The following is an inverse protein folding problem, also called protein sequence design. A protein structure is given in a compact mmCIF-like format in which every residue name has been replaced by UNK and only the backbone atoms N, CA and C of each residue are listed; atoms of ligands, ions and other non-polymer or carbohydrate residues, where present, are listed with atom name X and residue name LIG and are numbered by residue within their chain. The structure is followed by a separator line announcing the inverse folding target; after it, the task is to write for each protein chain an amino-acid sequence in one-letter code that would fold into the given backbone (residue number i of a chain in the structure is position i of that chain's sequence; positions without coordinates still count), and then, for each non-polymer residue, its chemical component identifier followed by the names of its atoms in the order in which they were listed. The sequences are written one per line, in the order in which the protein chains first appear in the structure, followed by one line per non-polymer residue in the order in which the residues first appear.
data_IF_324545009217
#
_entry.id   IF_324545009217
#
_cell.length_a   1.000
_cell.length_b   1.000
_cell.length_c   1.000
_cell.angle_alpha   90.00
_cell.angle_beta   90.00
_cell.angle_gamma   90.00
#
_symmetry.space_group_name_H-M   'P 1'
#
loop_
_entity.id
_entity.type
_entity.pdbx_description
1 polymer ?
#
# COMPACT_ATOMS: atom_id res chain seq x y z
N UNK A 1 18.82 13.95 10.41
CA UNK A 1 17.91 12.52 11.29
C UNK A 1 18.00 13.15 12.87
N UNK A 2 18.69 13.72 13.54
CA UNK A 2 18.88 14.38 15.02
C UNK A 2 17.78 15.45 14.98
N UNK A 3 17.81 16.51 14.14
CA UNK A 3 16.69 17.62 14.44
C UNK A 3 15.55 17.33 14.78
N UNK A 4 14.59 16.67 14.25
CA UNK A 4 13.44 16.13 14.16
C UNK A 4 12.94 15.71 15.59
N UNK A 5 13.78 15.44 16.26
CA UNK A 5 14.00 14.67 17.77
C UNK A 5 13.78 15.93 19.01
N UNK A 6 14.20 17.10 18.34
CA UNK A 6 14.18 17.98 19.22
C UNK A 6 13.13 18.95 18.99
N UNK A 7 12.48 18.97 17.54
CA UNK A 7 11.31 19.26 17.61
C UNK A 7 9.33 19.26 18.72
N UNK A 8 9.71 17.50 19.06
CA UNK A 8 9.06 16.61 20.45
C UNK A 8 9.48 17.36 21.65
N UNK A 9 10.18 17.82 21.57
CA UNK A 9 10.46 18.91 23.29
C UNK A 9 10.22 19.58 23.79
N UNK A 10 9.16 20.12 22.93
CA UNK A 10 8.66 21.23 22.87
C UNK A 10 7.55 21.42 23.91
N UNK A 11 6.93 20.61 24.78
CA UNK A 11 5.76 20.77 25.36
C UNK A 11 6.21 20.25 26.37
N UNK A 12 7.26 19.80 27.32
CA UNK A 12 7.11 19.48 28.63
C UNK A 12 7.08 20.27 29.79
N UNK A 13 6.64 21.60 29.58
CA UNK A 13 6.90 22.70 30.68
C UNK A 13 5.52 22.87 30.87
N UNK A 14 4.31 22.21 31.92
CA UNK A 14 3.01 22.72 32.58
C UNK A 14 2.75 21.36 33.28
N UNK A 15 3.37 20.49 34.43
CA UNK A 15 2.77 19.81 35.09
C UNK A 15 2.70 20.11 36.51
N UNK A 16 2.65 21.39 36.55
CA UNK A 16 1.83 21.83 37.75
C UNK A 16 0.46 21.75 37.65
N UNK A 17 -0.35 21.25 38.85
CA UNK A 17 -1.51 21.25 39.41
C UNK A 17 -2.83 20.50 38.13
N UNK A 18 -2.30 19.53 37.47
CA UNK A 18 -3.49 18.34 37.33
C UNK A 18 -3.73 17.35 38.18
N UNK A 19 -4.86 17.55 38.76
CA UNK A 19 -5.65 16.64 39.71
C UNK A 19 -5.71 15.45 39.24
N UNK A 20 -5.22 14.20 40.18
CA UNK A 20 -4.70 12.98 39.43
C UNK A 20 -5.83 12.32 38.76
N UNK A 21 -7.25 12.32 39.35
CA UNK A 21 -8.31 11.51 38.51
C UNK A 21 -8.38 11.90 37.35
N UNK A 22 -8.01 13.32 37.00
CA UNK A 22 -7.76 13.30 35.52
C UNK A 22 -6.47 12.86 35.32
N UNK A 23 -5.71 12.63 35.35
CA UNK A 23 -4.34 11.83 34.65
C UNK A 23 -4.53 10.60 34.63
N UNK A 24 -5.53 9.94 35.53
CA UNK A 24 -5.87 8.71 35.33
C UNK A 24 -6.90 8.52 34.20
N UNK A 25 -7.93 9.14 33.92
CA UNK A 25 -8.53 9.59 32.56
C UNK A 25 -8.00 9.99 31.12
N UNK A 26 -6.88 10.35 31.22
CA UNK A 26 -6.17 10.77 30.33
C UNK A 26 -5.16 9.34 29.79
N UNK A 27 -4.45 8.95 31.14
CA UNK A 27 -3.56 7.82 30.81
C UNK A 27 -4.71 6.37 30.26
N UNK A 28 -6.05 6.24 30.05
CA UNK A 28 -6.82 5.46 29.82
C UNK A 28 -6.87 5.98 28.51
N UNK A 29 -7.44 6.20 27.87
CA UNK A 29 -7.44 7.62 26.75
C UNK A 29 -6.68 6.90 26.01
N UNK A 30 -5.69 7.74 25.84
CA UNK A 30 -4.36 6.63 25.32
C UNK A 30 -3.78 5.88 25.58
N UNK A 31 -3.85 4.58 26.47
CA UNK A 31 -3.69 3.60 26.86
C UNK A 31 -4.89 2.57 25.50
N UNK A 32 -5.73 3.37 25.83
CA UNK A 32 -6.62 2.68 24.74
C UNK A 32 -6.74 2.63 23.26
N UNK A 33 -6.56 4.06 23.21
CA UNK A 33 -5.82 4.90 21.42
C UNK A 33 -4.76 4.11 21.39
N UNK A 34 -3.88 3.50 21.73
CA UNK A 34 -2.52 3.24 21.62
C UNK A 34 -2.91 1.42 21.43
N UNK A 35 -3.97 0.87 21.73
CA UNK A 35 -4.40 -0.41 22.10
C UNK A 35 -5.31 -0.63 20.53
N UNK A 36 -5.62 0.21 20.23
CA UNK A 36 -6.51 0.06 19.25
C UNK A 36 -5.72 0.69 17.95
N UNK A 37 -4.96 1.27 17.79
CA UNK A 37 -4.16 1.46 17.25
C UNK A 37 -2.94 0.33 16.68
N UNK A 38 -2.23 -0.76 18.10
CA UNK A 38 -1.72 -1.22 17.36
C UNK A 38 -2.91 -2.76 17.07
N UNK A 39 -3.62 -2.94 17.27
CA UNK A 39 -4.16 -4.01 16.24
C UNK A 39 -4.86 -3.50 14.55
N UNK A 40 -5.22 -2.24 14.10
CA UNK A 40 -4.89 -1.32 13.02
C UNK A 40 -3.74 -1.64 12.31
N UNK A 41 -2.54 -1.81 12.72
CA UNK A 41 -1.24 -1.82 12.14
C UNK A 41 -0.71 -3.30 11.71
N UNK A 42 -1.85 -4.35 12.27
CA UNK A 42 -1.33 -5.36 11.47
C UNK A 42 -2.20 -6.28 10.80
N UNK A 43 -2.09 -5.50 9.42
CA UNK A 43 -2.82 -5.89 8.09
C UNK A 43 -1.93 -5.90 7.02
N UNK A 44 -0.25 -5.67 7.16
CA UNK A 44 0.12 -5.01 6.01
C UNK A 44 1.99 -5.79 5.83
N UNK A 45 1.86 -6.88 7.15
CA UNK A 45 3.16 -7.44 7.03
C UNK A 45 2.88 -9.33 7.16
N UNK A 46 2.38 -9.72 6.31
CA UNK A 46 2.02 -11.04 6.22
C UNK A 46 3.36 -11.55 5.27
N UNK A 47 4.27 -12.45 5.94
CA UNK A 47 5.26 -12.78 5.06
C UNK A 47 5.25 -13.73 4.08
N UNK A 48 5.78 -13.91 2.85
CA UNK A 48 5.57 -14.63 1.46
C UNK A 48 7.27 -14.67 1.56
N UNK A 49 8.14 -14.66 2.65
CA UNK A 49 9.36 -16.05 2.77
C UNK A 49 8.81 -17.14 2.38
N UNK A 50 8.20 -17.43 1.22
CA UNK A 50 7.81 -19.01 0.98
C UNK A 50 8.29 -19.29 -0.56
N UNK A 51 9.22 -19.47 -0.63
CA UNK A 51 9.69 -20.48 -2.04
C UNK A 51 8.93 -21.16 -2.75
N UNK A 52 8.04 -20.63 -3.73
CA UNK A 52 7.96 -21.22 -5.16
C UNK A 52 8.92 -21.45 -5.83
N UNK A 53 9.69 -22.49 -5.82
CA UNK A 53 10.86 -22.95 -7.42
C UNK A 53 9.71 -22.88 -8.01
N UNK A 54 9.37 -21.82 -9.23
CA UNK A 54 8.64 -22.21 -10.84
C UNK A 54 9.78 -22.72 -11.28
N UNK A 55 10.07 -24.02 -11.57
CA UNK A 55 10.09 -24.98 -12.64
C UNK A 55 9.46 -24.66 -13.90
N UNK A 56 10.35 -23.77 -14.62
CA UNK A 56 9.78 -23.10 -15.89
C UNK A 56 10.55 -24.26 -17.46
N UNK A 57 9.42 -24.95 -17.33
CA UNK A 57 9.26 -25.76 -18.37
C UNK A 57 9.11 -25.29 -19.27
N UNK A 58 9.24 -24.51 -20.39
CA UNK A 58 9.28 -23.59 -21.81
C UNK A 58 8.61 -24.34 -22.89
N UNK A 59 7.03 -24.51 -23.18
CA UNK A 59 7.03 -24.80 -24.20
C UNK A 59 5.94 -24.21 -24.98
N UNK A 60 6.36 -23.58 -26.39
CA UNK A 60 5.55 -23.16 -26.93
C UNK A 60 4.85 -22.32 -27.37
N UNK A 61 5.14 -21.36 -28.01
CA UNK A 61 4.63 -20.85 -30.01
C UNK A 61 3.31 -20.68 -29.88
N UNK A 62 2.29 -19.30 -30.07
CA UNK A 62 1.17 -19.75 -31.29
C UNK A 62 0.57 -18.50 -31.26
N UNK A 63 0.55 -17.90 -32.37
CA UNK A 63 0.52 -16.97 -32.34
C UNK A 63 -1.26 -16.45 -32.62
N UNK A 64 -1.60 -15.32 -32.21
CA UNK A 64 -2.83 -14.31 -33.10
C UNK A 64 -4.24 -15.09 -32.87
N UNK A 65 -5.20 -14.74 -31.44
CA UNK A 65 -6.75 -14.13 -31.56
C UNK A 65 -7.39 -13.54 -30.36
N UNK A 66 -7.32 -12.62 -30.14
CA UNK A 66 -7.54 -11.49 -29.18
C UNK A 66 -9.16 -12.38 -28.74
N UNK A 67 -8.81 -13.10 -26.98
CA UNK A 67 -10.04 -13.27 -26.64
C UNK A 67 -10.69 -12.34 -25.59
N UNK A 68 -11.56 -11.41 -25.93
CA UNK A 68 -11.91 -10.84 -24.62
C UNK A 68 -12.80 -11.69 -23.52
N UNK A 69 -12.18 -11.05 -22.08
CA UNK A 69 -12.91 -10.98 -21.27
C UNK A 69 -12.17 -12.93 -20.50
N UNK A 70 -10.86 -13.53 -20.07
CA UNK A 70 -10.50 -14.20 -19.26
C UNK A 70 -9.77 -13.55 -18.16
N UNK A 71 -9.59 -12.60 -17.94
CA UNK A 71 -9.08 -12.34 -16.01
C UNK A 71 -9.23 -12.58 -15.41
N UNK A 72 -9.71 -14.06 -15.19
CA UNK A 72 -9.86 -14.69 -13.58
C UNK A 72 -8.54 -14.94 -13.38
N UNK A 73 -8.18 -13.75 -12.25
CA UNK A 73 -7.34 -14.26 -11.30
C UNK A 73 -5.48 -13.93 -11.32
N UNK A 74 -5.41 -13.39 -12.65
CA UNK A 74 -3.57 -13.05 -13.11
C UNK A 74 -3.25 -11.75 -12.10
N UNK A 75 -4.12 -10.90 -11.87
CA UNK A 75 -3.67 -9.73 -11.09
C UNK A 75 -4.31 -9.83 -9.86
N UNK A 76 -3.68 -9.47 -8.79
CA UNK A 76 -3.82 -8.91 -7.35
C UNK A 76 -3.23 -7.68 -7.22
N UNK A 77 -3.94 -7.17 -6.26
CA UNK A 77 -3.86 -5.86 -5.58
C UNK A 77 -2.76 -5.90 -4.63
N UNK A 78 -1.18 -6.03 -4.88
CA UNK A 78 -0.69 -5.96 -4.22
C UNK A 78 0.39 -4.81 -3.16
N UNK A 79 -0.19 -3.64 -3.52
CA UNK A 79 0.04 -2.48 -3.24
C UNK A 79 0.56 -1.61 -4.22
N UNK A 80 1.12 -2.51 -5.36
CA UNK A 80 1.38 -1.61 -6.57
C UNK A 80 0.53 -0.04 -6.43
N UNK A 81 1.54 0.89 -6.60
CA UNK A 81 0.61 2.34 -7.17
C UNK A 81 1.44 2.98 -8.60
N UNK A 82 2.53 2.58 -8.63
CA UNK A 82 3.20 3.68 -10.08
C UNK A 82 3.53 2.80 -11.09
N UNK A 83 3.68 3.25 -12.25
CA UNK A 83 3.96 2.57 -13.60
C UNK A 83 5.09 2.01 -13.86
N UNK A 84 6.10 2.41 -12.64
CA UNK A 84 7.27 1.32 -13.17
C UNK A 84 7.66 0.71 -12.00
N UNK A 85 6.52 -0.11 -11.73
CA UNK A 85 5.89 -1.39 -10.99
C UNK A 85 5.20 -2.34 -11.77
N UNK A 86 4.93 -1.37 -13.18
CA UNK A 86 3.82 -2.52 -14.01
C UNK A 86 4.38 -2.92 -15.00
N UNK A 87 4.47 -4.40 -15.51
CA UNK A 87 5.22 -5.24 -16.70
C UNK A 87 4.72 -5.06 -17.88
N UNK A 88 3.42 -4.42 -17.96
CA UNK A 88 2.66 -4.31 -19.10
C UNK A 88 1.36 -3.04 -18.92
N UNK A 89 1.17 -2.96 -19.97
CA UNK A 89 -0.13 -2.01 -20.10
C UNK A 89 -1.15 -2.85 -19.55
N UNK A 90 -1.60 -4.04 -19.94
CA UNK A 90 -2.89 -4.72 -19.73
C UNK A 90 -2.70 -4.91 -18.21
N UNK A 91 -1.71 -4.84 -17.33
CA UNK A 91 -1.76 -4.66 -15.76
C UNK A 91 -2.04 -3.69 -15.65
N UNK A 92 -1.21 -2.43 -16.11
CA UNK A 92 -1.46 -1.01 -15.53
C UNK A 92 -2.70 -0.51 -15.61
N UNK A 93 -3.48 -1.12 -16.56
CA UNK A 93 -4.90 -1.02 -17.34
C UNK A 93 -6.17 -2.07 -15.45
N UNK A 94 -5.47 -3.42 -15.60
CA UNK A 94 -6.18 -4.08 -14.44
C UNK A 94 -6.16 -3.38 -13.25
N UNK A 95 -5.11 -2.60 -13.26
CA UNK A 95 -4.80 -2.09 -11.55
C UNK A 95 -5.50 -0.88 -11.19
N UNK A 96 -5.35 0.00 -12.45
CA UNK A 96 -6.20 1.54 -12.78
C UNK A 96 -7.24 1.17 -12.23
N UNK A 97 -8.54 0.03 -12.71
CA UNK A 97 -9.70 -0.34 -12.82
C UNK A 97 -10.56 -0.63 -11.57
N UNK A 98 -9.29 -1.76 -11.31
CA UNK A 98 -9.47 -3.14 -10.17
C UNK A 98 -8.66 -3.04 -8.65
N UNK A 99 -7.83 -1.71 -8.86
CA UNK A 99 -6.82 -1.70 -7.11
C UNK A 99 -7.29 -0.71 -6.54
N UNK A 100 -7.77 0.04 -5.49
CA UNK A 100 -7.72 1.36 -5.07
C UNK A 100 -6.60 1.89 -4.51
N UNK A 101 -6.51 3.65 -4.68
CA UNK A 101 -5.03 4.00 -4.54
C UNK A 101 -4.18 4.04 -5.35
N UNK A 102 -3.89 3.46 -6.72
CA UNK A 102 -3.23 3.53 -7.22
C UNK A 102 -3.31 5.25 -7.85
N UNK A 103 -2.09 5.48 -8.83
CA UNK A 103 -1.14 6.28 -9.37
C UNK A 103 -0.89 6.61 -10.37
N UNK A 104 -1.14 5.88 -11.53
CA UNK A 104 -0.73 5.50 -12.54
C UNK A 104 -1.59 6.33 -14.16
N UNK A 105 -2.56 6.63 -13.56
CA UNK A 105 -3.44 7.73 -14.57
C UNK A 105 -2.89 9.53 -13.80
N UNK A 106 -2.47 9.89 -14.30
CA UNK A 106 -2.12 11.28 -13.92
C UNK A 106 -2.92 12.43 -14.22
N UNK A 107 -3.27 12.39 -15.28
CA UNK A 107 -3.94 13.28 -16.07
C UNK A 107 -5.84 12.80 -16.32
N UNK A 108 -6.03 12.01 -15.51
CA UNK A 108 -7.37 10.97 -15.45
C UNK A 108 -7.84 10.54 -16.86
N UNK A 109 -7.74 10.64 -17.72
CA UNK A 109 -8.13 10.06 -19.12
C UNK A 109 -8.45 8.86 -18.90
N UNK A 110 -8.56 7.87 -17.80
CA UNK A 110 -8.67 6.38 -17.92
C UNK A 110 -7.46 5.58 -19.10
N UNK A 111 -6.04 6.16 -19.46
CA UNK A 111 -5.12 5.60 -19.92
C UNK A 111 -3.83 5.68 -19.02
N UNK A 112 -3.33 4.36 -18.48
CA UNK A 112 -2.14 4.45 -16.59
C UNK A 112 -1.00 4.35 -17.70
N UNK A 113 -0.27 5.11 -17.12
CA UNK A 113 1.31 5.07 -18.10
C UNK A 113 1.68 4.80 -19.39
N UNK A 114 0.83 6.23 -19.71
CA UNK A 114 0.56 6.64 -21.41
C UNK A 114 2.74 6.58 -21.41
N UNK A 115 2.95 7.08 -21.08
CA UNK A 115 4.49 7.88 -20.87
C UNK A 115 6.10 6.66 -20.61
N UNK A 116 5.24 5.34 -20.07
CA UNK A 116 6.10 3.98 -20.20
C UNK A 116 5.99 2.98 -21.06
N UNK A 117 4.59 3.31 -21.49
CA UNK A 117 3.98 2.15 -22.64
C UNK A 117 4.05 2.67 -23.92
N UNK A 118 4.11 3.96 -23.93
CA UNK A 118 4.11 4.84 -25.54
C UNK A 118 2.70 4.91 -26.11
N UNK A 119 1.60 5.22 -25.24
CA UNK A 119 -0.04 4.85 -25.75
C UNK A 119 0.15 6.03 -25.89
#
# INVERSE_FOLDING_TARGET
MIDSVYLAVGLHEQVGSIKLKKILFFALVIFGAWHYYTKYMSNNNDLVYGSKTISYENKNNGSVTKPQSLSESKYQCDGRQYCSQMSSYEEAKYFNDHCPGTKMDGDADGIPCERQFGR
#
